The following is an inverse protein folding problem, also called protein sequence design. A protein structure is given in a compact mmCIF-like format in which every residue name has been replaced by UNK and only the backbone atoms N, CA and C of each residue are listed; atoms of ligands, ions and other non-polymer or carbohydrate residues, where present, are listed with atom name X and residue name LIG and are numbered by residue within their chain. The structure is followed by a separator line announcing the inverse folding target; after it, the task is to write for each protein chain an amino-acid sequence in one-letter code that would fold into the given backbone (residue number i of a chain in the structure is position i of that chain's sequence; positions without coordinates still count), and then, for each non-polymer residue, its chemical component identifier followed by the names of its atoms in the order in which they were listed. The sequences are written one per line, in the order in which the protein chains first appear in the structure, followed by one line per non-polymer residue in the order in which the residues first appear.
data_IF_782202957460
#
_entry.id   IF_782202957460
#
_cell.length_a   1.000
_cell.length_b   1.000
_cell.length_c   1.000
_cell.angle_alpha   90.00
_cell.angle_beta   90.00
_cell.angle_gamma   90.00
#
_symmetry.space_group_name_H-M   'P 1'
#
loop_
_entity.id
_entity.type
_entity.pdbx_description
1 polymer ?
#
# COMPACT_ATOMS: atom_id res chain seq x y z
N UNK A 1 -31.85 10.03 -10.09
CA UNK A 1 -32.25 9.02 -9.79
C UNK A 1 -30.62 7.97 -9.30
N UNK A 2 -30.28 7.99 -7.92
CA UNK A 2 -29.00 7.52 -7.73
C UNK A 2 -28.68 6.23 -8.32
N UNK A 3 -27.36 5.87 -8.36
CA UNK A 3 -26.66 4.62 -8.70
C UNK A 3 -25.89 3.91 -7.85
N UNK A 4 -25.44 2.66 -8.38
CA UNK A 4 -24.13 2.46 -7.43
C UNK A 4 -23.20 3.22 -7.39
N UNK A 5 -22.64 3.76 -8.57
CA UNK A 5 -21.08 5.01 -8.58
C UNK A 5 -21.74 6.12 -7.65
N UNK A 6 -23.11 6.45 -7.63
CA UNK A 6 -23.58 7.84 -6.80
C UNK A 6 -22.82 7.22 -5.44
N UNK A 7 -23.54 6.23 -5.05
CA UNK A 7 -23.61 5.52 -3.16
C UNK A 7 -21.84 5.68 -2.99
N UNK A 8 -21.14 4.85 -4.19
CA UNK A 8 -19.49 4.84 -4.09
C UNK A 8 -18.86 6.42 -3.72
N UNK A 9 -19.56 7.37 -4.66
CA UNK A 9 -18.92 8.68 -4.80
C UNK A 9 -19.49 9.64 -3.41
N UNK A 10 -20.71 8.79 -2.50
CA UNK A 10 -21.46 9.91 -1.91
C UNK A 10 -20.50 9.00 -0.25
N UNK A 11 -20.15 7.64 -0.37
CA UNK A 11 -19.44 6.97 0.96
C UNK A 11 -17.96 7.13 0.36
N UNK A 12 -17.36 7.65 -0.38
CA UNK A 12 -16.12 7.87 -0.72
C UNK A 12 -15.14 6.15 -1.08
N UNK A 13 -16.46 5.52 -1.32
CA UNK A 13 -15.74 3.87 -1.54
C UNK A 13 -15.42 3.41 0.04
N UNK A 14 -16.34 3.64 0.61
CA UNK A 14 -16.07 2.83 2.10
C UNK A 14 -17.75 2.43 2.28
N UNK A 15 -18.46 1.08 2.31
CA UNK A 15 -19.19 0.86 2.72
C UNK A 15 -19.37 1.37 4.07
N UNK A 16 -20.69 2.27 3.81
CA UNK A 16 -21.10 2.66 5.64
C UNK A 16 -21.37 0.98 6.65
N UNK A 17 -21.36 1.77 7.53
CA UNK A 17 -21.58 0.61 9.02
C UNK A 17 -22.84 0.74 9.10
N UNK A 18 -23.71 -0.92 9.19
CA UNK A 18 -24.79 -1.19 9.34
C UNK A 18 -25.51 -0.68 10.90
N UNK A 19 -26.25 0.46 10.84
CA UNK A 19 -26.84 0.88 11.94
C UNK A 19 -27.33 0.11 13.38
N UNK A 20 -27.85 -1.15 12.20
CA UNK A 20 -27.87 -2.27 13.81
C UNK A 20 -27.33 -3.29 13.12
N UNK A 21 -27.38 -4.39 14.15
CA UNK A 21 -26.73 -5.62 13.97
C UNK A 21 -27.01 -6.92 13.11
N UNK A 22 -25.99 -6.86 12.34
CA UNK A 22 -26.03 -8.51 11.83
C UNK A 22 -27.01 -8.81 10.52
N UNK A 23 -25.77 -8.39 9.14
CA UNK A 23 -26.37 -8.60 7.98
C UNK A 23 -27.42 -7.73 7.20
N UNK A 24 -26.95 -6.58 7.73
CA UNK A 24 -27.34 -4.93 6.52
C UNK A 24 -26.50 -4.97 5.13
N UNK A 25 -26.61 -5.60 3.92
CA UNK A 25 -26.26 -6.14 2.93
C UNK A 25 -26.29 -5.51 1.98
N UNK A 26 -27.47 -4.05 2.06
CA UNK A 26 -27.97 -3.49 1.09
C UNK A 26 -27.76 -2.23 1.48
N UNK A 27 -27.55 -0.81 0.27
CA UNK A 27 -27.65 0.65 0.26
C UNK A 27 -28.78 0.87 -0.63
N UNK A 28 -29.30 1.45 0.18
CA UNK A 28 -30.89 2.31 -0.05
C UNK A 28 -30.87 3.38 -0.12
N UNK A 29 -31.78 4.48 -0.93
CA UNK A 29 -31.89 5.32 -1.19
C UNK A 29 -33.67 5.86 -1.21
N UNK A 30 -33.84 6.54 -0.68
CA UNK A 30 -35.32 7.39 0.06
C UNK A 30 -36.01 7.87 -1.30
N UNK A 31 -37.19 7.65 -1.27
CA UNK A 31 -37.61 8.18 -2.76
C UNK A 31 -38.87 9.38 -2.50
N UNK A 32 -39.09 9.22 -1.11
CA UNK A 32 -39.76 10.98 -0.65
C UNK A 32 -39.35 11.34 0.84
N UNK A 33 -39.55 12.23 1.32
CA UNK A 33 -39.82 12.70 2.54
C UNK A 33 -40.40 12.26 3.35
N UNK A 34 -39.62 11.57 4.90
CA UNK A 34 -40.69 10.69 5.49
C UNK A 34 -39.24 10.71 6.86
N UNK A 35 -39.42 10.33 8.21
CA UNK A 35 -38.77 9.99 9.19
C UNK A 35 -37.45 10.40 9.43
N UNK A 36 -37.34 11.46 9.08
CA UNK A 36 -35.99 12.32 8.82
C UNK A 36 -34.98 12.09 7.88
N UNK A 37 -35.81 11.29 6.82
CA UNK A 37 -34.94 11.44 5.27
C UNK A 37 -35.57 11.94 4.35
N UNK A 38 -34.89 12.92 3.46
CA UNK A 38 -35.26 13.47 2.33
C UNK A 38 -35.15 12.55 1.20
N UNK A 39 -35.88 13.05 0.11
CA UNK A 39 -35.92 12.19 -1.46
C UNK A 39 -34.31 12.35 -1.55
N UNK A 40 -33.84 11.03 -1.83
CA UNK A 40 -32.24 11.19 -2.75
C UNK A 40 -31.49 10.64 -1.57
N UNK A 41 -31.79 10.74 -0.07
CA UNK A 41 -30.75 10.55 0.53
C UNK A 41 -30.57 8.99 1.22
N UNK A 42 -28.86 8.64 1.21
CA UNK A 42 -28.71 7.31 0.87
C UNK A 42 -28.56 6.37 2.36
N UNK A 43 -28.68 5.38 2.92
CA UNK A 43 -28.71 4.75 4.21
C UNK A 43 -28.36 3.18 3.76
N UNK A 44 -28.62 2.43 5.05
CA UNK A 44 -28.16 0.98 4.82
C UNK A 44 -29.57 0.58 5.38
N UNK A 45 -29.67 -0.93 4.56
CA UNK A 45 -31.16 -1.25 4.43
C UNK A 45 -30.17 -3.01 4.81
N UNK A 46 -31.24 -4.13 5.61
CA UNK A 46 -31.39 -5.51 5.26
C UNK A 46 -32.92 -6.05 5.16
N UNK A 47 -32.72 -6.99 3.96
CA UNK A 47 -34.33 -7.43 3.62
C UNK A 47 -35.18 -6.48 2.64
N UNK A 48 -34.58 -4.82 2.23
CA UNK A 48 -35.41 -4.00 1.96
C UNK A 48 -35.73 -4.50 0.30
N UNK A 49 -37.05 -4.46 -0.31
CA UNK A 49 -37.56 -3.89 -1.27
C UNK A 49 -37.95 -3.01 -1.93
N UNK A 50 -37.84 -2.45 -3.11
CA UNK A 50 -38.11 -1.55 -3.79
C UNK A 50 -39.90 -1.12 -3.38
N UNK A 51 -40.06 -0.04 -3.19
CA UNK A 51 -41.55 0.16 -1.96
C UNK A 51 -41.65 1.94 -2.45
N UNK A 52 -42.70 2.39 -1.49
CA UNK A 52 -43.23 3.49 -2.09
C UNK A 52 -41.92 4.90 -1.37
N UNK A 53 -41.34 4.53 -0.12
CA UNK A 53 -40.10 4.89 0.79
C UNK A 53 -39.06 4.91 0.06
N UNK A 54 -38.81 2.88 -0.05
CA UNK A 54 -37.00 3.37 -0.14
C UNK A 54 -36.98 2.70 -1.54
N UNK A 55 -35.80 2.68 -2.16
CA UNK A 55 -35.11 1.94 -3.24
C UNK A 55 -33.92 1.17 -2.97
N UNK A 56 -33.58 0.28 -3.07
CA UNK A 56 -32.35 -0.64 -3.27
C UNK A 56 -31.53 -0.20 -4.52
N UNK A 57 -30.19 0.32 -4.17
CA UNK A 57 -29.21 0.85 -5.06
C UNK A 57 -28.32 -0.48 -5.21
N UNK A 58 -27.62 -0.82 -4.72
CA UNK A 58 -26.97 -2.22 -4.39
C UNK A 58 -26.84 -3.06 -3.49
N UNK A 59 -26.31 -4.15 -3.55
CA UNK A 59 -25.42 -4.78 -2.87
C UNK A 59 -24.68 -4.30 -2.09
N UNK A 60 -24.08 -4.66 -0.77
CA UNK A 60 -22.83 -3.64 -0.32
C UNK A 60 -21.52 -4.90 -1.02
N UNK A 61 -21.34 -6.37 -1.43
CA UNK A 61 -21.14 -6.92 -2.49
C UNK A 61 -20.84 -5.85 -4.04
N UNK A 62 -21.67 -6.01 -4.54
CA UNK A 62 -21.30 -4.56 -5.48
C UNK A 62 -21.21 -3.57 -5.32
N UNK A 63 -21.35 -2.77 -4.41
CA UNK A 63 -20.68 -1.79 -3.74
C UNK A 63 -19.26 -1.97 -3.63
N UNK A 64 -18.43 -3.06 -3.00
CA UNK A 64 -17.35 -3.04 -2.45
C UNK A 64 -16.44 -3.35 -3.95
N UNK A 65 -17.01 -4.17 -4.96
CA UNK A 65 -16.76 -5.18 -5.68
C UNK A 65 -16.92 -3.67 -6.84
N UNK A 66 -17.40 -2.97 -6.64
CA UNK A 66 -17.09 -1.73 -7.89
C UNK A 66 -16.06 -0.65 -6.87
N UNK A 67 -15.96 -0.09 -5.76
CA UNK A 67 -14.82 0.34 -4.53
C UNK A 67 -13.77 -0.27 -5.09
N UNK A 68 -13.43 -1.49 -5.40
CA UNK A 68 -12.38 -2.30 -5.56
C UNK A 68 -12.01 -1.90 -6.86
N UNK A 69 -12.83 -2.03 -7.58
CA UNK A 69 -12.13 -2.04 -9.80
C UNK A 69 -11.86 -0.26 -9.57
N UNK A 70 -12.70 0.73 -8.95
CA UNK A 70 -11.92 1.72 -9.03
C UNK A 70 -10.56 2.03 -8.58
N UNK A 71 -10.49 1.44 -7.53
CA UNK A 71 -9.26 1.37 -6.40
C UNK A 71 -7.94 0.71 -7.30
N UNK A 72 -8.40 -0.11 -8.14
CA UNK A 72 -7.10 -1.15 -8.80
C UNK A 72 -7.03 -0.55 -10.28
N UNK A 73 -8.33 0.31 -11.09
CA UNK A 73 -7.95 1.44 -12.25
C UNK A 73 -7.50 2.27 -12.07
N UNK A 74 -5.89 2.31 -10.99
CA UNK A 74 -5.27 3.64 -11.14
C UNK A 74 -5.36 4.88 -12.10
N UNK A 75 -6.43 5.71 -11.52
CA UNK A 75 -6.71 6.63 -12.16
C UNK A 75 -7.15 7.18 -13.44
N UNK A 76 -8.07 6.29 -14.51
CA UNK A 76 -8.45 6.16 -15.38
C UNK A 76 -9.63 6.71 -15.32
N UNK A 77 -10.29 6.93 -14.88
CA UNK A 77 -12.06 7.01 -14.53
C UNK A 77 -12.79 8.33 -13.76
N UNK A 78 -13.01 9.20 -14.67
CA UNK A 78 -13.74 11.02 -13.70
C UNK A 78 -14.64 10.52 -12.92
N UNK A 79 -14.37 10.59 -11.66
CA UNK A 79 -13.57 11.33 -11.20
C UNK A 79 -12.51 10.73 -9.40
N UNK A 80 -13.07 9.27 -9.23
CA UNK A 80 -14.18 8.58 -9.26
C UNK A 80 -15.65 9.34 -8.87
N UNK A 81 -15.34 10.10 -7.65
CA UNK A 81 -15.76 11.40 -7.69
C UNK A 81 -14.36 12.90 -8.17
N UNK A 82 -13.44 12.69 -7.19
CA UNK A 82 -12.19 13.35 -7.79
C UNK A 82 -10.60 13.07 -6.78
N UNK A 83 -10.72 11.27 -6.68
CA UNK A 83 -9.52 10.40 -6.54
C UNK A 83 -8.68 10.77 -7.91
N UNK A 84 -9.11 10.66 -8.79
CA UNK A 84 -8.25 11.13 -10.59
C UNK A 84 -7.72 12.31 -10.21
N UNK A 85 -8.73 13.54 -10.06
CA UNK A 85 -7.85 14.68 -9.58
C UNK A 85 -6.35 15.37 -8.54
N UNK A 86 -6.92 14.49 -7.71
CA UNK A 86 -5.77 14.14 -6.52
C UNK A 86 -4.36 13.64 -7.26
N UNK A 87 -4.24 12.60 -7.97
CA UNK A 87 -3.30 12.24 -8.56
C UNK A 87 -2.75 12.64 -9.47
N UNK A 88 -3.58 13.47 -9.94
CA UNK A 88 -3.32 14.44 -10.89
C UNK A 88 -2.67 15.97 -10.06
N UNK A 89 -2.42 16.21 -8.92
CA UNK A 89 -1.97 17.42 -8.63
C UNK A 89 -0.93 17.11 -7.30
N UNK A 90 -1.22 16.44 -6.52
CA UNK A 90 -0.41 15.71 -5.21
C UNK A 90 0.57 14.86 -4.91
N UNK A 91 0.41 13.78 -6.20
CA UNK A 91 1.03 12.47 -5.89
C UNK A 91 2.00 12.03 -7.29
N UNK A 92 2.78 13.02 -7.66
CA UNK A 92 4.18 13.09 -8.45
C UNK A 92 5.40 12.27 -7.55
N UNK A 93 5.46 12.12 -6.67
CA UNK A 93 6.18 11.42 -5.53
C UNK A 93 5.49 10.26 -4.34
N UNK A 94 4.56 9.31 -4.57
CA UNK A 94 4.15 8.53 -3.24
C UNK A 94 4.14 6.82 -3.99
N UNK A 95 5.60 6.74 -3.95
CA UNK A 95 5.97 5.25 -4.00
C UNK A 95 4.99 4.53 -2.73
N UNK A 96 5.27 3.22 -3.36
CA UNK A 96 4.58 2.28 -1.77
C UNK A 96 4.79 2.72 -0.73
N UNK A 97 3.98 3.04 0.06
CA UNK A 97 4.49 3.06 1.54
C UNK A 97 5.76 2.53 2.09
N UNK A 98 6.95 2.72 2.55
CA UNK A 98 8.46 2.70 1.91
C UNK A 98 8.44 1.49 2.92
N UNK A 99 7.81 0.28 1.93
CA UNK A 99 7.67 -1.29 2.40
C UNK A 99 9.06 -1.58 3.29
N UNK A 100 8.96 -1.57 4.59
CA UNK A 100 10.25 -1.83 5.60
C UNK A 100 11.12 -2.33 5.40
N UNK A 101 12.10 -1.59 4.60
CA UNK A 101 13.42 -2.88 4.30
C UNK A 101 14.35 -3.16 5.19
N UNK A 102 14.51 -4.13 5.30
CA UNK A 102 15.91 -4.81 6.22
C UNK A 102 17.42 -4.25 5.83
N UNK A 103 17.91 -2.91 6.82
CA UNK A 103 18.49 -2.30 6.77
C UNK A 103 20.01 -2.59 7.02
N UNK A 104 21.10 -2.11 6.76
CA UNK A 104 22.25 -2.63 6.85
C UNK A 104 22.81 -2.81 8.34
N UNK A 105 22.46 -1.61 8.86
CA UNK A 105 22.48 -1.05 10.12
C UNK A 105 21.76 -2.21 11.73
N UNK A 106 20.40 -2.41 11.14
CA UNK A 106 19.68 -3.99 11.55
C UNK A 106 20.37 -4.95 11.71
N UNK A 107 21.28 -5.31 10.25
CA UNK A 107 22.29 -6.54 10.15
C UNK A 107 23.39 -6.45 11.32
N UNK A 108 24.10 -5.29 10.94
CA UNK A 108 25.31 -5.02 11.78
C UNK A 108 24.70 -4.79 13.64
N UNK A 109 23.57 -4.63 14.31
CA UNK A 109 22.92 -4.93 15.39
C UNK A 109 22.59 -6.62 15.44
N UNK A 110 22.85 -6.84 14.50
CA UNK A 110 22.30 -8.61 14.73
C UNK A 110 20.69 -8.85 14.94
N UNK A 111 19.89 -7.76 14.44
CA UNK A 111 18.50 -7.75 14.62
C UNK A 111 18.18 -8.71 13.11
N UNK A 112 16.89 -8.69 13.22
CA UNK A 112 16.07 -9.63 12.78
C UNK A 112 15.19 -9.22 12.04
N UNK A 113 14.73 -9.15 10.84
CA UNK A 113 13.58 -8.51 9.66
C UNK A 113 12.70 -9.43 10.31
N UNK A 114 11.44 -7.94 10.14
CA UNK A 114 10.14 -7.85 11.10
C UNK A 114 9.46 -8.78 10.00
N UNK A 115 7.65 -9.42 10.20
CA UNK A 115 6.99 -9.93 9.86
C UNK A 115 6.38 -8.89 8.63
N UNK A 116 6.26 -9.09 6.89
CA UNK A 116 5.88 -7.77 6.44
C UNK A 116 7.26 -7.47 5.70
N UNK A 117 8.49 -7.53 5.98
CA UNK A 117 9.49 -6.88 5.96
C UNK A 117 10.16 -7.61 4.53
N UNK A 118 10.65 -6.92 3.43
CA UNK A 118 11.03 -7.80 2.41
C UNK A 118 12.98 -7.19 2.74
N UNK A 119 13.89 -8.88 2.42
CA UNK A 119 15.41 -8.68 2.72
C UNK A 119 15.80 -9.96 1.62
N UNK A 120 17.68 -9.86 1.77
CA UNK A 120 18.15 -10.68 0.81
C UNK A 120 18.39 -11.82 1.77
N UNK A 121 17.68 -13.27 1.75
CA UNK A 121 18.19 -14.45 2.18
C UNK A 121 19.06 -15.30 1.48
N UNK A 122 20.21 -15.67 2.17
CA UNK A 122 21.05 -16.62 1.51
C UNK A 122 20.72 -17.96 1.51
N UNK A 123 19.78 -18.12 -0.16
CA UNK A 123 19.83 -19.48 -0.41
C UNK A 123 21.14 -20.55 -0.27
N UNK A 124 21.25 -21.00 0.73
CA UNK A 124 22.64 -22.69 0.90
C UNK A 124 21.82 -23.65 0.18
N UNK A 125 20.98 -23.61 -0.53
CA UNK A 125 20.60 -25.24 -0.67
C UNK A 125 20.33 -25.72 -2.15
N UNK A 126 21.36 -24.29 -2.48
CA UNK A 126 21.53 -24.81 -4.29
C UNK A 126 23.09 -24.97 -4.42
N UNK A 127 23.23 -25.87 -5.51
CA UNK A 127 24.40 -25.89 -5.81
C UNK A 127 26.10 -24.96 -5.68
N UNK A 128 25.14 -23.08 -5.90
CA UNK A 128 26.09 -22.31 -6.01
C UNK A 128 25.24 -21.28 -4.86
N UNK A 129 25.50 -21.60 -3.82
CA UNK A 129 24.85 -20.48 -2.74
C UNK A 129 24.71 -19.20 -3.23
N UNK A 130 23.30 -18.62 -3.29
CA UNK A 130 23.14 -16.90 -3.76
C UNK A 130 22.16 -16.52 -2.72
N UNK A 131 22.03 -15.25 -2.14
CA UNK A 131 21.15 -14.53 -1.99
C UNK A 131 20.10 -13.86 -2.54
N UNK A 132 18.41 -14.51 -2.14
CA UNK A 132 17.37 -13.90 -3.18
C UNK A 132 16.51 -13.21 -2.19
N UNK A 133 15.88 -12.50 -3.10
CA UNK A 133 14.86 -11.61 -2.24
C UNK A 133 13.41 -12.38 -1.72
N UNK A 134 13.32 -12.27 -0.28
CA UNK A 134 12.40 -12.71 0.56
C UNK A 134 11.44 -11.96 1.34
N UNK A 135 10.11 -11.83 1.24
CA UNK A 135 8.94 -11.34 1.83
C UNK A 135 8.62 -12.03 2.99
N UNK A 136 9.33 -11.64 4.43
CA UNK A 136 9.05 -12.00 5.78
C UNK A 136 7.49 -12.47 6.15
N UNK A 137 7.37 -13.69 6.39
CA UNK A 137 5.99 -14.00 6.55
C UNK A 137 5.59 -14.57 7.96
N UNK A 138 6.68 -14.84 8.50
CA UNK A 138 6.55 -15.41 10.04
C UNK A 138 7.93 -15.24 10.51
N UNK A 139 8.14 -14.41 11.95
CA UNK A 139 9.28 -14.94 12.79
C UNK A 139 8.77 -15.38 13.91
N UNK A 140 9.64 -16.25 14.06
CA UNK A 140 9.78 -17.40 16.07
C UNK A 140 10.89 -17.47 16.63
N UNK A 141 11.20 -17.53 17.97
CA UNK A 141 12.32 -18.03 18.52
C UNK A 141 13.22 -18.91 17.69
N UNK A 142 12.91 -19.91 17.03
CA UNK A 142 13.69 -20.91 16.18
C UNK A 142 13.51 -20.76 14.93
N UNK A 143 12.78 -19.96 13.94
CA UNK A 143 12.10 -20.41 12.63
C UNK A 143 11.71 -19.08 12.03
N UNK A 144 11.66 -19.05 10.84
CA UNK A 144 11.68 -17.94 10.44
C UNK A 144 11.00 -18.62 9.06
N UNK A 145 9.85 -17.93 8.78
CA UNK A 145 8.90 -18.23 6.92
C UNK A 145 9.18 -16.99 6.20
N UNK A 146 9.64 -17.03 5.00
CA UNK A 146 9.78 -16.16 3.84
C UNK A 146 9.24 -16.60 2.62
N UNK A 147 8.04 -15.88 1.94
CA UNK A 147 8.11 -16.05 0.77
C UNK A 147 9.17 -15.60 -0.19
N UNK A 148 9.61 -16.10 -1.25
CA UNK A 148 10.52 -16.42 -2.53
C UNK A 148 9.90 -16.79 -3.47
N UNK A 149 10.95 -16.63 -4.85
CA UNK A 149 10.38 -16.54 -6.23
C UNK A 149 9.76 -18.07 -6.49
N UNK A 150 10.46 -19.04 -5.77
CA UNK A 150 9.99 -20.07 -5.91
C UNK A 150 9.08 -20.83 -5.20
N UNK A 151 8.67 -20.01 -4.32
CA UNK A 151 7.83 -20.79 -3.21
C UNK A 151 7.90 -20.29 -1.95
N UNK A 152 6.91 -21.10 -0.90
CA UNK A 152 7.64 -20.55 0.36
C UNK A 152 9.00 -21.44 1.30
N UNK A 153 9.58 -20.50 2.38
CA UNK A 153 10.78 -20.90 2.41
C UNK A 153 10.64 -21.18 4.24
N UNK A 154 11.30 -22.36 4.97
CA UNK A 154 11.49 -21.85 6.08
C UNK A 154 12.88 -22.66 6.54
N UNK A 155 13.27 -21.74 7.52
CA UNK A 155 14.86 -21.83 8.18
C UNK A 155 14.71 -21.55 9.54
N UNK A 156 15.89 -22.33 10.00
CA UNK A 156 16.01 -22.23 11.50
C UNK A 156 16.97 -20.58 11.51
N UNK A 157 16.75 -19.74 12.40
CA UNK A 157 16.78 -18.54 12.60
C UNK A 157 18.46 -18.09 12.62
N UNK A 158 19.04 -19.11 13.12
CA UNK A 158 20.43 -19.62 14.11
C UNK A 158 21.36 -19.63 12.76
N UNK A 159 21.19 -20.63 11.56
CA UNK A 159 21.71 -21.06 10.52
C UNK A 159 21.59 -19.79 9.39
N UNK A 160 20.55 -19.07 9.21
CA UNK A 160 19.72 -18.19 8.11
C UNK A 160 20.88 -16.76 8.13
N UNK A 161 20.92 -16.58 7.20
CA UNK A 161 22.04 -15.20 6.87
C UNK A 161 21.08 -14.28 6.13
N UNK A 162 21.01 -12.94 6.44
CA UNK A 162 20.50 -11.85 6.17
C UNK A 162 21.49 -11.20 5.35
N UNK A 163 21.15 -10.40 4.35
CA UNK A 163 21.64 -9.29 3.87
C UNK A 163 20.69 -8.26 3.46
N UNK A 164 20.96 -6.54 3.89
CA UNK A 164 20.02 -5.61 3.81
C UNK A 164 19.66 -5.91 1.84
N UNK A 165 18.48 -5.00 1.75
CA UNK A 165 18.52 -5.07 0.31
C UNK A 165 18.57 -3.37 0.42
N UNK A 166 20.24 -3.16 -1.16
CA UNK A 166 20.64 -2.11 -1.08
C UNK A 166 19.26 -1.03 -2.16
N UNK A 167 18.69 -0.26 -1.46
CA UNK A 167 17.63 0.40 -2.06
C UNK A 167 17.92 1.44 -2.54
N UNK A 168 19.16 2.03 -2.89
CA UNK A 168 19.79 3.13 -3.14
C UNK A 168 19.59 2.83 -5.10
N UNK A 169 19.26 4.00 -5.92
CA UNK A 169 19.22 3.79 -7.31
C UNK A 169 20.94 3.43 -8.08
N UNK A 170 21.16 3.20 -9.10
CA UNK A 170 22.38 3.32 -9.86
C UNK A 170 22.91 4.16 -9.83
N UNK A 171 21.73 5.59 -9.68
CA UNK A 171 22.58 6.91 -9.87
C UNK A 171 23.20 7.11 -8.06
N UNK A 172 22.44 6.78 -7.31
CA UNK A 172 23.15 7.11 -5.85
C UNK A 172 24.22 5.76 -5.46
N UNK A 173 24.19 4.65 -6.11
CA UNK A 173 25.37 4.10 -6.06
C UNK A 173 26.43 4.66 -6.98
N UNK A 174 26.57 4.67 -8.07
CA UNK A 174 27.71 5.47 -8.96
C UNK A 174 28.07 6.61 -8.36
N UNK A 175 27.01 7.36 -7.56
CA UNK A 175 27.98 8.66 -6.66
C UNK A 175 28.45 7.79 -5.75
N UNK A 176 28.05 7.34 -4.68
CA UNK A 176 28.83 6.59 -3.67
C UNK A 176 30.04 5.70 -4.07
N UNK A 177 30.22 5.00 -5.39
CA UNK A 177 31.59 4.61 -5.78
C UNK A 177 32.54 5.85 -6.11
N UNK A 178 31.77 7.01 -6.69
CA UNK A 178 32.77 7.67 -7.49
C UNK A 178 32.81 8.51 -5.98
N UNK A 179 32.38 8.92 -5.10
CA UNK A 179 32.92 9.17 -3.91
C UNK A 179 33.66 8.35 -2.89
N UNK A 180 33.53 7.64 -2.85
CA UNK A 180 34.62 6.59 -2.27
C UNK A 180 36.11 6.30 -3.11
N UNK A 181 35.89 6.32 -4.49
CA UNK A 181 36.69 6.49 -4.61
C UNK A 181 37.79 7.62 -4.85
N UNK A 182 37.33 8.56 -5.11
CA UNK A 182 37.75 10.23 -5.47
C UNK A 182 37.43 11.09 -4.11
N UNK A 183 36.83 10.57 -3.13
CA UNK A 183 37.27 11.22 -1.48
C UNK A 183 37.40 10.91 -0.45
N UNK A 184 38.71 10.35 -0.54
CA UNK A 184 39.49 10.32 0.89
C UNK A 184 39.74 11.45 1.76
N UNK A 185 38.84 12.51 1.06
CA UNK A 185 39.63 13.92 1.44
C UNK A 185 38.43 14.70 1.85
N UNK A 186 37.51 14.34 2.71
CA UNK A 186 37.04 15.38 3.75
C UNK A 186 35.00 15.53 3.89
N UNK A 187 34.70 16.01 4.74
CA UNK A 187 33.03 16.39 4.84
C UNK A 187 32.58 17.48 3.87
N UNK A 188 33.48 18.56 3.88
CA UNK A 188 32.99 19.76 3.39
C UNK A 188 32.62 19.51 1.76
N UNK A 189 32.58 18.65 0.95
CA UNK A 189 32.42 18.04 -0.33
C UNK A 189 30.86 17.85 -0.07
N UNK A 190 30.57 17.12 0.76
CA UNK A 190 29.20 16.50 1.20
C UNK A 190 28.22 17.46 0.94
N UNK A 191 28.62 18.57 1.85
CA UNK A 191 27.57 19.97 2.01
C UNK A 191 27.93 20.48 1.28
N UNK A 192 28.62 21.01 -0.06
CA UNK A 192 28.20 21.61 -1.14
C UNK A 192 27.68 20.78 -2.26
N UNK A 193 27.90 20.17 -2.21
CA UNK A 193 26.42 19.06 -3.21
C UNK A 193 25.31 19.12 -2.67
N UNK A 194 25.15 18.92 -1.52
CA UNK A 194 23.71 18.63 -0.93
C UNK A 194 22.93 20.16 -1.17
N UNK A 195 23.80 21.31 -1.11
CA UNK A 195 23.58 22.58 -1.51
C UNK A 195 22.92 23.18 -2.29
N UNK A 196 23.72 22.82 -3.47
CA UNK A 196 24.09 23.03 -4.94
C UNK A 196 22.55 21.98 -5.36
N UNK A 197 22.23 20.93 -4.87
CA UNK A 197 20.94 20.17 -5.34
C UNK A 197 19.76 20.82 -4.60
N UNK A 198 19.76 21.58 -3.61
CA UNK A 198 18.24 22.19 -3.16
C UNK A 198 17.81 22.99 -3.62
N UNK A 199 19.25 23.77 -3.98
CA UNK A 199 18.56 24.74 -4.64
C UNK A 199 18.30 25.06 -6.74
N UNK A 200 18.48 23.65 -6.78
CA UNK A 200 18.01 23.26 -8.58
C UNK A 200 16.87 22.63 -8.19
N UNK A 201 15.98 22.28 -7.12
CA UNK A 201 14.90 21.83 -7.27
C UNK A 201 13.66 22.66 -6.81
N UNK A 202 14.59 23.99 -6.91
CA UNK A 202 13.02 24.98 -6.18
C UNK A 202 13.44 26.30 -7.02
N UNK A 203 13.62 25.42 -8.23
CA UNK A 203 12.87 26.39 -10.17
C UNK A 203 11.86 25.22 -10.94
#
# INVERSE_FOLDING_TARGET
MKTVMDAVNEYEGIAPIPCHAENKNQIIMALINFDGYLAGDLTTGDGVRNNEYWKVICTREEFNDLALQLETNFGESLSYKEYVSVQAMGASMVGKPPQPVFTQAMADNGELPQVGMECMILNANCSRPKYIKGLIKYVGDLVIYAYVENGERCDNVKTLKFKPIDTRTDKEKAIDEFMDEHLKGGIAFKHLISLAYDKWVGE
#
